data_IF_598505495399
#
_entry.id   IF_598505495399
#
_cell.length_a   1.000
_cell.length_b   1.000
_cell.length_c   1.000
_cell.angle_alpha   90.00
_cell.angle_beta   90.00
_cell.angle_gamma   90.00
#
_symmetry.space_group_name_H-M   'P 1'
#
loop_
_entity.id
_entity.type
_entity.pdbx_description
1 polymer ?
#
# COMPACT_ATOMS: atom_id res chain seq x y z
N UNK A 1 -9.40 -10.87 15.04
CA UNK A 1 -8.43 -10.67 14.39
C UNK A 1 -8.84 -9.74 12.88
N UNK A 2 -8.64 -8.25 12.57
CA UNK A 2 -8.95 -7.63 11.84
C UNK A 2 -7.76 -8.22 10.61
N UNK A 3 -8.23 -7.79 9.32
CA UNK A 3 -7.11 -8.07 7.90
C UNK A 3 -5.99 -6.81 8.30
N UNK A 4 -6.17 -5.75 8.49
CA UNK A 4 -5.50 -4.79 8.37
C UNK A 4 -4.07 -5.34 10.22
N UNK A 5 -4.65 -6.58 11.02
CA UNK A 5 -3.58 -6.76 11.95
C UNK A 5 -2.62 -8.01 11.21
N UNK A 6 -3.34 -8.60 10.26
CA UNK A 6 -2.86 -9.78 10.03
C UNK A 6 -1.12 -9.47 9.33
N UNK A 7 -0.41 -10.39 9.95
CA UNK A 7 0.84 -10.55 9.13
C UNK A 7 0.98 -11.03 8.07
N UNK A 8 0.17 -10.61 7.04
CA UNK A 8 0.19 -10.92 5.87
C UNK A 8 1.96 -10.51 5.33
N UNK A 9 2.82 -11.46 4.58
CA UNK A 9 3.94 -10.94 4.01
C UNK A 9 4.15 -9.93 2.71
N UNK A 10 2.36 -9.01 2.98
CA UNK A 10 2.49 -8.38 1.78
C UNK A 10 3.02 -6.72 2.36
N UNK A 11 3.38 -6.14 1.68
CA UNK A 11 3.82 -5.02 1.88
C UNK A 11 2.22 -3.93 1.73
N UNK A 12 1.94 -3.19 3.55
CA UNK A 12 0.45 -2.83 3.64
C UNK A 12 0.93 -1.46 3.37
N UNK A 13 -0.13 -0.86 2.48
CA UNK A 13 0.21 0.53 2.10
C UNK A 13 -1.38 0.82 2.70
N UNK A 14 -0.76 2.49 3.41
CA UNK A 14 -2.09 3.25 3.48
C UNK A 14 -2.34 4.72 3.27
N UNK A 15 -3.61 5.04 2.93
CA UNK A 15 -3.42 6.94 3.22
C UNK A 15 -3.15 7.49 4.54
N UNK A 16 -2.32 8.75 4.44
CA UNK A 16 -2.69 9.13 5.83
C UNK A 16 -3.50 10.08 5.83
N UNK A 17 -4.44 10.34 6.69
CA UNK A 17 -5.40 11.66 7.34
C UNK A 17 -4.72 13.33 7.22
N UNK A 18 -4.98 13.48 6.22
CA UNK A 18 -4.75 15.08 5.41
C UNK A 18 -5.51 15.83 6.28
N UNK A 19 -4.90 16.61 7.10
CA UNK A 19 -5.34 18.04 8.11
C UNK A 19 -5.88 18.64 6.51
N UNK A 20 -7.23 19.08 6.57
CA UNK A 20 -7.50 19.95 5.68
C UNK A 20 -6.90 21.28 5.70
N UNK A 21 -6.91 22.44 4.60
CA UNK A 21 -5.88 23.23 4.46
C UNK A 21 -5.74 23.79 3.05
N UNK A 22 -5.61 24.71 2.48
CA UNK A 22 -5.18 25.43 1.04
C UNK A 22 -3.72 24.97 0.85
N UNK A 23 -2.89 24.12 1.44
CA UNK A 23 -1.78 23.38 1.28
C UNK A 23 -1.50 22.66 0.25
N UNK A 24 -0.51 22.55 -0.57
CA UNK A 24 -0.60 21.02 -1.55
C UNK A 24 0.14 20.55 -0.45
N UNK A 25 -0.20 19.39 -0.59
CA UNK A 25 -0.50 17.86 0.27
C UNK A 25 0.95 17.19 -0.34
N UNK A 26 1.84 17.06 -0.45
CA UNK A 26 2.75 16.26 -1.12
C UNK A 26 3.37 14.86 -1.21
N UNK A 27 2.12 14.36 0.36
CA UNK A 27 3.09 12.68 0.96
C UNK A 27 1.87 12.26 1.31
N UNK A 28 0.67 11.80 1.13
CA UNK A 28 -0.41 11.50 1.59
C UNK A 28 -0.66 9.83 2.29
N UNK A 29 0.68 9.23 1.94
CA UNK A 29 1.12 7.36 1.94
C UNK A 29 2.03 6.81 3.12
N UNK A 30 1.86 6.13 3.41
CA UNK A 30 2.62 5.51 4.51
C UNK A 30 2.46 4.03 4.03
N UNK A 31 3.76 3.36 4.36
CA UNK A 31 4.00 1.92 4.45
C UNK A 31 4.52 1.07 5.68
N UNK A 32 3.59 0.31 5.87
CA UNK A 32 4.28 -0.28 6.84
C UNK A 32 5.47 -1.35 6.78
N UNK A 33 6.25 -1.00 7.46
CA UNK A 33 7.97 -1.43 7.87
C UNK A 33 8.43 -2.19 9.45
N UNK A 34 8.98 -2.88 9.99
CA UNK A 34 9.28 -3.49 10.96
C UNK A 34 9.67 -2.51 11.94
N UNK A 35 8.67 -1.92 13.32
CA UNK A 35 8.57 -1.17 14.46
C UNK A 35 7.60 -0.01 13.60
N UNK A 36 6.86 -0.03 12.53
CA UNK A 36 5.85 1.04 12.46
C UNK A 36 5.40 1.33 10.93
N UNK A 37 5.09 2.85 10.55
CA UNK A 37 4.97 2.94 9.34
C UNK A 37 5.98 4.25 8.98
N UNK A 38 6.57 4.26 7.68
CA UNK A 38 6.83 5.17 6.97
C UNK A 38 6.84 5.90 5.75
N UNK A 39 6.92 7.25 5.69
CA UNK A 39 5.98 7.86 4.81
C UNK A 39 6.60 7.80 3.53
N UNK A 40 5.87 7.76 2.48
CA UNK A 40 6.40 7.36 1.00
C UNK A 40 5.66 8.12 0.13
N UNK A 41 6.14 8.41 -0.87
CA UNK A 41 5.82 9.61 -1.79
C UNK A 41 4.80 8.59 -3.46
N UNK A 42 4.40 9.47 -4.20
CA UNK A 42 3.16 9.00 -4.88
C UNK A 42 3.37 7.79 -5.99
N UNK A 43 5.19 8.13 -6.21
CA UNK A 43 5.59 7.58 -7.36
C UNK A 43 6.20 6.06 -6.86
N UNK A 44 6.24 5.70 -5.49
CA UNK A 44 6.58 4.51 -4.57
C UNK A 44 4.88 3.78 -4.51
N UNK A 45 3.97 4.64 -4.03
CA UNK A 45 2.41 4.45 -4.38
C UNK A 45 1.69 3.52 -5.56
N UNK A 46 2.28 3.94 -6.78
CA UNK A 46 1.82 3.81 -7.84
C UNK A 46 2.55 2.43 -8.48
N UNK A 47 4.13 2.57 -8.27
CA UNK A 47 4.69 1.26 -8.31
C UNK A 47 4.37 -0.19 -7.45
N UNK A 48 4.12 -0.02 -5.91
CA UNK A 48 3.58 -0.76 -5.39
C UNK A 48 2.39 -1.39 -5.56
N UNK A 49 1.63 -0.72 -5.88
CA UNK A 49 0.11 -0.87 -6.44
C UNK A 49 0.01 -1.94 -7.82
N UNK A 50 0.87 -1.25 -8.58
CA UNK A 50 1.06 -1.96 -9.76
C UNK A 50 1.50 -2.93 -9.73
N UNK A 51 2.47 -3.92 -9.32
CA UNK A 51 3.27 -5.13 -8.68
C UNK A 51 2.43 -5.73 -7.90
N UNK A 52 1.42 -5.18 -6.78
CA UNK A 52 0.17 -6.14 -6.17
C UNK A 52 -0.72 -6.36 -7.51
N UNK A 53 -0.70 -5.67 -8.15
CA UNK A 53 -2.28 -5.55 -9.37
C UNK A 53 -1.65 -6.87 -10.08
N UNK A 54 0.13 -6.88 -10.66
CA UNK A 54 0.60 -7.74 -11.57
C UNK A 54 0.50 -9.30 -10.68
N UNK A 55 0.65 -9.50 -9.68
CA UNK A 55 1.04 -10.71 -8.67
C UNK A 55 -0.69 -10.97 -8.42
N UNK A 56 -1.61 -10.15 -7.89
CA UNK A 56 -2.72 -10.69 -8.43
C UNK A 56 -3.29 -11.24 -9.96
N UNK A 57 -2.76 -10.69 -11.02
CA UNK A 57 -3.08 -11.32 -12.18
C UNK A 57 -2.18 -12.86 -12.65
N UNK A 58 -1.64 -13.27 -11.46
CA UNK A 58 -1.07 -14.59 -11.87
C UNK A 58 -2.00 -15.07 -10.84
N UNK A 59 -2.33 -14.72 -9.39
CA UNK A 59 -3.16 -15.74 -8.60
C UNK A 59 -3.96 -16.48 -9.42
N UNK A 60 -4.93 -15.67 -10.33
CA UNK A 60 -6.19 -15.72 -11.14
C UNK A 60 -5.79 -16.68 -12.08
N UNK A 61 -4.69 -16.39 -12.87
CA UNK A 61 -4.19 -17.39 -13.98
C UNK A 61 -3.90 -19.05 -13.82
N UNK A 62 -3.40 -18.86 -12.54
CA UNK A 62 -3.14 -20.41 -11.82
C UNK A 62 -4.06 -21.12 -11.50
N UNK A 63 -5.33 -20.87 -11.10
CA UNK A 63 -6.46 -21.20 -10.67
C UNK A 63 -7.33 -22.13 -11.75
N UNK A 64 -7.25 -21.74 -12.75
CA UNK A 64 -7.47 -22.31 -14.29
C UNK A 64 -6.57 -23.34 -14.80
N UNK A 65 -6.26 -24.75 -13.72
CA UNK A 65 -5.65 -25.33 -14.87
C UNK A 65 -6.69 -26.89 -13.69
#
# INVERSE_FOLDING_TARGET
MSNLTANSQRSQLRALPVRGGKGDVTYCYAVRVPGGWALVNHSFTEWAVGDFISRGGQQNATAID
#
